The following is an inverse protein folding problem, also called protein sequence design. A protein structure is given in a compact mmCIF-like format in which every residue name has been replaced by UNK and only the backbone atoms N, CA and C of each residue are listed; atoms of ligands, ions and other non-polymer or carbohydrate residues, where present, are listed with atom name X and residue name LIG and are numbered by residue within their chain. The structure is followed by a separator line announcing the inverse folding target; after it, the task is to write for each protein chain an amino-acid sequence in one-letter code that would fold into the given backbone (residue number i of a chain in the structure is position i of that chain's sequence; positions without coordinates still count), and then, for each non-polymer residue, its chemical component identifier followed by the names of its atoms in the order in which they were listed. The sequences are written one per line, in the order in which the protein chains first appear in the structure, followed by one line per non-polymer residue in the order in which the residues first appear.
data_IF_788756470828
#
_entry.id   IF_788756470828
#
_cell.length_a   1.000
_cell.length_b   1.000
_cell.length_c   1.000
_cell.angle_alpha   90.00
_cell.angle_beta   90.00
_cell.angle_gamma   90.00
#
_symmetry.space_group_name_H-M   'P 1'
#
loop_
_entity.id
_entity.type
_entity.pdbx_description
1 polymer ?
#
# COMPACT_ATOMS: atom_id res chain seq x y z
N UNK A 1 35.25 -51.43 -5.97
CA UNK A 1 34.70 -50.61 -7.16
C UNK A 1 33.41 -49.75 -6.68
N UNK A 2 32.46 -50.62 -5.99
CA UNK A 2 31.33 -49.61 -5.80
C UNK A 2 31.30 -48.46 -4.81
N UNK A 3 32.48 -48.72 -3.52
CA UNK A 3 32.62 -47.81 -2.67
C UNK A 3 33.20 -46.42 -2.76
N UNK A 4 34.22 -46.72 -4.08
CA UNK A 4 34.74 -45.20 -4.22
C UNK A 4 33.93 -44.94 -5.18
N UNK A 5 33.01 -45.17 -6.56
CA UNK A 5 32.29 -44.55 -7.04
C UNK A 5 31.26 -43.83 -5.89
N UNK A 6 30.76 -44.36 -4.99
CA UNK A 6 30.12 -43.71 -3.73
C UNK A 6 30.97 -42.54 -2.77
N UNK A 7 32.12 -42.52 -3.00
CA UNK A 7 33.18 -41.75 -2.21
C UNK A 7 33.40 -40.58 -3.14
N UNK A 8 33.78 -40.58 -4.08
CA UNK A 8 33.46 -39.68 -5.66
C UNK A 8 32.33 -39.00 -6.09
N UNK A 9 30.90 -39.85 -5.64
CA UNK A 9 30.06 -39.37 -5.65
C UNK A 9 29.75 -37.58 -4.46
N UNK A 10 29.81 -38.39 -3.26
CA UNK A 10 29.96 -37.24 -1.56
C UNK A 10 30.68 -36.58 -2.89
N UNK A 11 32.04 -36.35 -2.43
CA UNK A 11 32.70 -35.54 -2.65
C UNK A 11 32.83 -34.57 -3.64
N UNK A 12 32.15 -35.04 -4.67
CA UNK A 12 31.82 -33.95 -5.60
C UNK A 12 30.62 -33.18 -5.54
N UNK A 13 29.16 -33.89 -4.49
CA UNK A 13 28.38 -33.06 -3.74
C UNK A 13 29.16 -32.54 -2.85
N UNK A 14 30.00 -32.68 -2.20
CA UNK A 14 30.61 -31.43 -1.24
C UNK A 14 30.88 -30.32 -1.79
N UNK A 15 31.93 -30.45 -3.17
CA UNK A 15 32.37 -29.39 -3.56
C UNK A 15 31.37 -28.33 -4.42
N UNK A 16 30.09 -28.98 -5.04
CA UNK A 16 29.13 -28.14 -5.50
C UNK A 16 28.20 -27.52 -4.54
N UNK A 17 28.35 -27.77 -2.97
CA UNK A 17 27.34 -27.64 -2.12
C UNK A 17 28.07 -26.03 -1.55
N UNK A 18 29.82 -26.44 -1.48
CA UNK A 18 30.38 -25.51 -1.10
C UNK A 18 30.27 -24.18 -1.85
N UNK A 19 30.68 -24.20 -3.59
CA UNK A 19 30.98 -23.13 -4.43
C UNK A 19 29.21 -22.55 -4.33
N UNK A 20 28.12 -23.25 -4.29
CA UNK A 20 26.89 -22.37 -4.31
C UNK A 20 26.90 -21.23 -3.04
N UNK A 21 27.23 -21.79 -1.50
CA UNK A 21 27.12 -21.19 -0.46
C UNK A 21 28.16 -19.75 -0.77
N UNK A 22 29.50 -20.13 -1.26
CA UNK A 22 30.40 -19.38 -1.50
C UNK A 22 29.54 -17.84 -2.23
N UNK A 23 29.18 -18.33 -3.14
CA UNK A 23 28.78 -17.61 -4.49
C UNK A 23 26.97 -16.14 -3.74
N UNK A 24 26.89 -17.44 -2.89
CA UNK A 24 25.37 -16.65 -2.29
C UNK A 24 26.01 -15.44 -1.07
N UNK A 25 26.99 -15.72 -0.48
CA UNK A 25 27.87 -14.59 0.35
C UNK A 25 28.22 -13.61 -0.28
N UNK A 26 28.70 -13.93 -0.80
CA UNK A 26 29.27 -12.66 -2.03
C UNK A 26 27.98 -12.17 -3.22
N UNK A 27 27.07 -12.15 -3.56
CA UNK A 27 25.97 -11.98 -4.04
C UNK A 27 24.94 -10.91 -2.88
N UNK A 28 25.25 -10.92 -1.39
CA UNK A 28 24.37 -10.22 -0.65
C UNK A 28 25.77 -9.06 -0.35
N UNK A 29 26.92 -9.79 0.02
CA UNK A 29 27.59 -8.84 0.14
C UNK A 29 28.08 -7.62 -0.71
N UNK A 30 27.77 -7.74 -2.49
CA UNK A 30 27.68 -7.06 -3.51
C UNK A 30 26.34 -5.94 -3.19
N UNK A 31 25.06 -6.59 -2.52
CA UNK A 31 23.95 -5.79 -2.25
C UNK A 31 23.79 -4.96 -0.94
N UNK A 32 24.65 -5.25 -0.33
CA UNK A 32 25.09 -4.57 0.93
C UNK A 32 25.88 -3.17 0.42
N UNK A 33 26.72 -3.53 -0.50
CA UNK A 33 27.70 -2.38 -0.93
C UNK A 33 26.60 -1.42 -1.86
N UNK A 34 25.39 -1.73 -2.77
CA UNK A 34 25.18 -0.99 -3.61
C UNK A 34 24.09 -0.03 -2.31
N UNK A 35 23.98 -0.95 -1.32
CA UNK A 35 23.35 -0.35 -0.49
C UNK A 35 23.89 0.99 0.24
N UNK A 36 25.01 0.83 0.79
CA UNK A 36 25.84 1.54 1.46
C UNK A 36 26.50 2.61 0.29
N UNK A 37 26.44 2.62 -1.12
CA UNK A 37 26.97 3.19 -1.93
C UNK A 37 26.00 4.32 -2.29
N UNK A 38 24.19 3.90 -1.89
CA UNK A 38 23.11 4.57 -2.14
C UNK A 38 22.40 4.23 -3.42
N UNK A 39 22.73 3.09 -4.13
CA UNK A 39 22.27 2.71 -5.29
C UNK A 39 20.92 1.78 -4.48
N UNK A 40 20.18 2.41 -4.16
CA UNK A 40 18.74 1.25 -3.81
C UNK A 40 18.47 0.23 -4.35
N UNK A 41 18.29 0.95 -5.60
CA UNK A 41 17.54 -0.11 -6.95
C UNK A 41 17.79 -1.20 -6.95
N UNK A 42 19.59 -0.79 -7.30
CA UNK A 42 20.13 -1.86 -7.37
C UNK A 42 20.41 -3.12 -6.12
N UNK A 43 20.50 -2.51 -4.95
CA UNK A 43 20.57 -3.15 -3.58
C UNK A 43 19.07 -4.17 -3.54
N UNK A 44 18.01 -3.16 -3.91
CA UNK A 44 16.44 -3.94 -3.62
C UNK A 44 16.63 -5.21 -4.92
N UNK A 45 17.03 -5.22 -6.27
CA UNK A 45 17.11 -6.44 -6.83
C UNK A 45 18.37 -7.26 -6.43
N UNK A 46 19.09 -7.10 -5.88
CA UNK A 46 20.07 -8.21 -5.43
C UNK A 46 19.63 -8.64 -4.25
N UNK A 47 18.77 -7.89 -3.21
CA UNK A 47 18.16 -8.94 -2.07
C UNK A 47 17.07 -9.59 -2.57
N UNK A 48 16.41 -9.05 -3.52
CA UNK A 48 15.24 -9.93 -4.15
C UNK A 48 15.61 -11.50 -4.91
N UNK A 49 16.75 -11.07 -5.38
CA UNK A 49 17.48 -12.31 -6.21
C UNK A 49 18.13 -12.82 -4.79
N UNK A 50 18.65 -12.64 -3.97
CA UNK A 50 18.82 -13.78 -2.81
C UNK A 50 17.52 -14.39 -2.23
N UNK A 51 16.17 -13.41 -1.94
CA UNK A 51 15.00 -13.68 -1.41
C UNK A 51 14.41 -15.00 -2.23
N UNK A 52 14.61 -14.86 -3.81
CA UNK A 52 13.77 -15.67 -4.87
C UNK A 52 14.95 -16.80 -4.41
N UNK A 53 15.98 -17.36 -4.43
CA UNK A 53 17.06 -18.30 -3.97
C UNK A 53 16.77 -19.13 -2.59
N UNK A 54 15.67 -18.86 -2.05
CA UNK A 54 15.36 -19.57 -0.95
C UNK A 54 16.43 -18.92 0.43
N UNK A 55 16.92 -17.70 0.00
CA UNK A 55 17.65 -17.48 1.38
C UNK A 55 16.86 -16.40 2.19
N UNK A 56 16.35 -16.51 3.58
CA UNK A 56 15.36 -16.26 4.56
C UNK A 56 16.03 -15.99 5.39
N UNK A 57 16.85 -14.41 5.83
CA UNK A 57 17.21 -14.96 7.06
C UNK A 57 16.51 -13.28 7.41
N UNK A 58 16.49 -12.98 9.11
CA UNK A 58 16.02 -11.47 9.47
C UNK A 58 16.93 -10.07 9.05
N UNK A 59 18.00 -10.66 8.72
CA UNK A 59 19.03 -9.49 8.59
C UNK A 59 18.75 -8.90 6.89
N UNK A 60 18.31 -10.16 6.08
CA UNK A 60 18.27 -9.75 4.63
C UNK A 60 16.87 -9.28 4.15
N UNK A 61 15.82 -9.76 5.09
CA UNK A 61 14.74 -8.57 5.23
C UNK A 61 14.88 -7.30 5.70
N UNK A 62 15.44 -7.52 6.74
CA UNK A 62 15.70 -6.04 7.18
C UNK A 62 16.68 -5.14 6.25
N UNK A 63 17.27 -5.51 5.63
CA UNK A 63 18.13 -5.08 4.77
C UNK A 63 17.30 -4.60 3.71
N UNK A 64 16.83 -5.22 3.08
CA UNK A 64 15.70 -5.18 1.93
C UNK A 64 14.77 -4.30 2.73
N UNK A 65 13.77 -4.24 3.56
CA UNK A 65 12.98 -3.09 4.11
C UNK A 65 13.67 -1.89 4.21
N UNK A 66 15.46 -1.78 5.00
CA UNK A 66 16.04 -0.48 4.73
C UNK A 66 16.19 0.24 3.33
N UNK A 67 16.57 -0.97 2.45
CA UNK A 67 16.37 0.08 0.92
C UNK A 67 15.02 0.52 0.44
N UNK A 68 13.75 -0.68 0.26
CA UNK A 68 12.55 0.03 0.05
C UNK A 68 12.09 1.42 1.12
N UNK A 69 12.93 1.54 2.22
CA UNK A 69 12.49 2.77 2.66
C UNK A 69 13.22 3.73 2.26
N UNK A 70 14.56 3.60 1.88
CA UNK A 70 15.29 4.70 0.94
C UNK A 70 14.71 5.02 0.28
N UNK A 71 13.99 4.41 -0.86
CA UNK A 71 13.14 4.77 -2.12
C UNK A 71 11.67 5.32 -2.05
N UNK A 72 11.42 5.48 -0.81
CA UNK A 72 9.86 5.95 -0.08
C UNK A 72 9.22 4.73 -0.34
N UNK A 73 8.88 3.48 -0.41
CA UNK A 73 8.42 2.80 -0.81
C UNK A 73 7.69 1.86 0.73
N UNK A 74 7.19 2.76 1.41
CA UNK A 74 7.07 2.54 2.88
C UNK A 74 6.36 1.26 2.97
N UNK A 75 5.51 0.77 2.07
CA UNK A 75 4.69 -0.14 2.26
C UNK A 75 5.12 -1.30 2.19
N UNK A 76 6.47 -1.48 1.56
CA UNK A 76 7.20 -2.56 0.98
C UNK A 76 8.33 -2.96 1.93
N UNK A 77 8.74 -1.83 2.65
CA UNK A 77 9.44 -1.78 4.05
C UNK A 77 9.10 -2.26 5.23
N UNK A 78 7.78 -1.49 5.27
CA UNK A 78 6.41 -2.46 6.37
C UNK A 78 6.88 -3.83 6.27
N UNK A 79 6.63 -4.09 5.06
CA UNK A 79 6.00 -5.77 5.30
C UNK A 79 7.63 -6.83 5.55
N UNK A 80 8.97 -5.93 4.59
CA UNK A 80 10.25 -6.58 4.87
C UNK A 80 10.67 -6.56 6.66
N UNK A 81 10.63 -5.59 7.37
CA UNK A 81 10.27 -5.37 8.72
C UNK A 81 9.65 -6.70 9.27
N UNK A 82 8.61 -6.83 8.69
CA UNK A 82 7.22 -7.75 9.78
C UNK A 82 8.25 -8.92 9.16
N UNK A 83 8.09 -9.21 7.57
CA UNK A 83 9.36 -10.64 7.92
C UNK A 83 10.04 -11.01 8.65
N UNK A 84 11.08 -9.94 8.71
CA UNK A 84 12.33 -9.84 9.73
C UNK A 84 11.60 -10.36 11.00
N UNK A 85 11.19 -9.33 11.60
CA UNK A 85 10.32 -10.11 13.31
C UNK A 85 9.52 -11.62 13.12
N UNK A 86 8.92 -11.65 11.99
CA UNK A 86 8.40 -13.21 11.99
C UNK A 86 9.69 -14.21 12.07
N UNK A 87 10.95 -14.49 11.37
CA UNK A 87 12.14 -14.53 11.78
C UNK A 87 13.10 -14.54 12.91
N UNK A 88 12.98 -13.62 13.65
CA UNK A 88 13.66 -12.74 14.78
C UNK A 88 12.94 -12.14 15.59
N UNK A 89 11.65 -12.61 16.45
CA UNK A 89 11.35 -11.55 17.46
C UNK A 89 11.80 -10.57 18.18
N UNK A 90 13.21 -10.79 18.76
CA UNK A 90 13.74 -9.81 19.25
C UNK A 90 14.97 -9.08 18.34
N UNK A 91 14.55 -8.24 17.23
CA UNK A 91 15.20 -7.69 16.41
C UNK A 91 14.85 -6.11 16.63
N UNK A 92 16.01 -5.67 17.64
CA UNK A 92 15.64 -4.28 17.81
C UNK A 92 14.91 -2.91 16.53
N UNK A 93 16.69 -3.31 15.86
CA UNK A 93 16.75 -2.43 14.59
C UNK A 93 15.26 -2.53 13.40
N UNK A 94 14.92 -3.72 13.43
CA UNK A 94 13.58 -4.34 12.76
C UNK A 94 12.28 -3.19 13.53
N UNK A 95 12.27 -3.64 14.89
CA UNK A 95 11.07 -3.12 15.40
C UNK A 95 11.21 -1.64 15.38
N UNK A 96 12.19 -0.91 15.51
CA UNK A 96 12.77 0.56 15.66
C UNK A 96 12.46 1.19 14.15
N UNK A 97 12.40 0.54 12.92
CA UNK A 97 12.14 0.97 11.52
C UNK A 97 10.85 0.59 11.28
N UNK A 98 10.26 -0.31 11.42
CA UNK A 98 8.89 -0.90 11.35
C UNK A 98 7.88 0.66 12.14
N UNK A 99 8.18 0.90 13.16
CA UNK A 99 7.51 1.57 13.77
C UNK A 99 7.72 2.82 13.22
N UNK A 100 8.90 3.77 11.91
CA UNK A 100 9.26 5.14 11.47
C UNK A 100 8.57 4.45 10.19
N UNK A 101 8.71 3.70 9.31
CA UNK A 101 8.44 3.03 8.08
C UNK A 101 6.34 3.58 8.26
N UNK A 102 5.59 2.97 9.32
CA UNK A 102 4.45 2.82 9.40
C UNK A 102 4.05 4.75 9.83
N UNK A 103 4.55 5.45 10.74
CA UNK A 103 4.51 6.67 10.74
C UNK A 103 4.79 7.23 9.46
N UNK A 104 5.48 7.38 8.84
CA UNK A 104 6.01 7.87 7.37
C UNK A 104 4.58 7.41 6.64
N UNK A 105 4.20 6.08 6.37
CA UNK A 105 3.39 5.95 5.64
C UNK A 105 1.71 6.66 6.10
N UNK A 106 1.64 6.76 7.57
CA UNK A 106 0.35 7.43 7.89
C UNK A 106 0.92 8.37 7.56
N UNK A 107 1.79 9.23 7.66
CA UNK A 107 2.14 10.88 7.32
C UNK A 107 1.55 10.88 5.71
N UNK A 108 1.92 10.18 4.63
CA UNK A 108 1.61 10.09 4.07
C UNK A 108 0.09 9.94 3.50
N UNK A 109 -0.83 9.05 4.10
CA UNK A 109 -2.40 9.07 3.85
C UNK A 109 -2.64 10.15 4.61
N UNK A 110 -2.47 11.38 6.09
CA UNK A 110 -2.99 12.44 5.96
C UNK A 110 -2.30 13.20 5.03
N UNK A 111 -1.78 13.50 4.35
CA UNK A 111 -1.47 14.25 2.93
C UNK A 111 -2.79 14.01 2.35
N UNK A 112 -3.78 14.54 2.95
CA UNK A 112 -5.19 14.81 1.92
C UNK A 112 -4.72 15.59 0.45
N UNK A 113 -5.57 15.46 0.13
CA UNK A 113 -6.09 15.97 -1.42
C UNK A 113 -6.69 17.27 -1.01
N UNK A 114 -6.31 18.52 -1.16
CA UNK A 114 -7.02 19.75 -1.35
C UNK A 114 -8.38 19.42 -1.45
N UNK A 115 -8.90 19.08 -2.38
CA UNK A 115 -10.62 18.53 -2.30
C UNK A 115 -11.33 17.79 -1.10
N UNK A 116 -10.49 16.72 -0.68
CA UNK A 116 -10.85 16.17 0.49
C UNK A 116 -11.04 17.17 1.97
N UNK A 117 -9.89 17.85 2.34
CA UNK A 117 -9.50 19.14 3.09
C UNK A 117 -11.11 20.09 3.43
N UNK A 118 -11.63 19.95 1.77
CA UNK A 118 -13.00 20.79 2.02
C UNK A 118 -13.70 19.75 2.38
N UNK A 119 -14.07 19.16 1.90
CA UNK A 119 -15.18 17.73 1.95
C UNK A 119 -15.24 17.60 3.37
N UNK A 120 -14.02 17.82 3.66
CA UNK A 120 -14.01 17.12 5.44
C UNK A 120 -14.86 18.53 6.47
N UNK A 121 -14.43 19.50 5.84
CA UNK A 121 -15.63 20.56 6.84
C UNK A 121 -16.63 19.83 6.42
N UNK A 122 -17.82 19.38 6.52
CA UNK A 122 -18.63 18.37 6.95
C UNK A 122 -18.68 16.93 7.15
N UNK A 123 -19.61 16.58 8.26
CA UNK A 123 -19.40 15.41 8.75
C UNK A 123 -19.98 14.38 7.83
N UNK A 124 -19.88 13.37 7.34
CA UNK A 124 -20.77 12.30 6.24
C UNK A 124 -22.70 12.09 6.69
N UNK A 125 -22.75 12.38 7.71
CA UNK A 125 -24.32 12.70 8.28
C UNK A 125 -24.81 14.23 7.84
N UNK A 126 -23.90 14.81 7.68
CA UNK A 126 -24.26 16.18 7.54
C UNK A 126 -24.41 16.47 5.90
N UNK A 127 -23.95 15.45 4.82
CA UNK A 127 -24.05 15.24 3.24
C UNK A 127 -25.10 14.32 3.34
N UNK A 128 -25.68 13.14 4.27
CA UNK A 128 -26.51 12.57 4.20
C UNK A 128 -27.73 13.03 4.30
N UNK A 129 -27.92 14.08 5.68
CA UNK A 129 -29.12 14.90 5.78
C UNK A 129 -29.01 15.81 4.53
N UNK A 130 -28.37 16.21 4.04
CA UNK A 130 -28.80 17.30 2.84
C UNK A 130 -29.10 16.53 1.65
N UNK A 131 -28.64 15.62 1.44
CA UNK A 131 -29.24 14.43 0.29
C UNK A 131 -30.18 14.41 0.30
N UNK A 132 -31.18 13.52 1.80
CA UNK A 132 -32.54 13.28 2.26
C UNK A 132 -33.50 14.51 1.91
N UNK A 133 -33.29 15.81 2.18
CA UNK A 133 -34.06 17.04 2.50
C UNK A 133 -34.22 17.32 0.73
N UNK A 134 -32.72 17.31 -0.20
CA UNK A 134 -32.87 17.86 -1.33
C UNK A 134 -33.83 16.89 -2.37
N UNK A 135 -33.76 15.80 -1.94
CA UNK A 135 -34.24 14.44 -2.43
C UNK A 135 -35.60 14.63 -2.82
N UNK A 136 -36.41 15.17 -1.09
CA UNK A 136 -37.92 14.46 -0.86
C UNK A 136 -38.03 16.39 -1.45
N UNK A 137 -37.94 17.33 -1.45
CA UNK A 137 -37.77 18.95 -1.99
C UNK A 137 -37.96 18.64 -3.60
N UNK A 138 -37.47 17.59 -4.36
CA UNK A 138 -37.52 17.70 -5.39
C UNK A 138 -38.67 17.10 -5.83
N UNK A 139 -38.46 15.83 -4.89
CA UNK A 139 -40.33 14.84 -4.99
C UNK A 139 -41.32 15.83 -4.82
N UNK A 140 -41.23 16.44 -3.95
CA UNK A 140 -42.51 17.32 -3.72
C UNK A 140 -42.72 18.83 -4.83
N UNK A 141 -41.60 19.24 -5.54
CA UNK A 141 -41.78 20.09 -6.55
C UNK A 141 -42.19 18.65 -7.99
N UNK A 142 -41.61 18.00 -7.94
CA UNK A 142 -41.88 17.04 -9.16
C UNK A 142 -43.83 16.95 -9.37
N UNK A 143 -44.32 16.53 -8.08
CA UNK A 143 -45.47 16.04 -8.17
C UNK A 143 -46.41 17.31 -8.30
N UNK A 144 -45.60 18.64 -7.68
CA UNK A 144 -46.77 19.44 -7.86
C UNK A 144 -46.57 19.93 -9.34
N UNK A 145 -45.35 20.21 -9.78
CA UNK A 145 -45.29 20.19 -11.52
C UNK A 145 -46.20 19.51 -12.43
N UNK A 146 -46.81 18.03 -11.67
CA UNK A 146 -47.65 17.06 -12.77
C UNK A 146 -49.08 17.02 -12.68
N UNK A 147 -49.19 17.50 -11.16
CA UNK A 147 -50.43 18.24 -10.97
C UNK A 147 -50.82 19.17 -10.97
N UNK A 148 -50.17 20.45 -11.60
CA UNK A 148 -50.30 21.72 -11.48
C UNK A 148 -50.97 22.10 -12.96
N UNK A 149 -51.71 22.71 -13.06
CA UNK A 149 -52.36 22.82 -14.43
C UNK A 149 -51.68 24.14 -15.17
N UNK A 150 -50.64 24.83 -14.15
CA UNK A 150 -49.38 25.74 -14.95
C UNK A 150 -48.30 25.67 -14.01
N UNK A 151 -47.21 25.73 -15.09
CA UNK A 151 -45.74 25.23 -14.50
C UNK A 151 -45.59 26.83 -14.22
N UNK A 152 -44.94 26.55 -13.12
CA UNK A 152 -44.21 27.95 -12.36
C UNK A 152 -42.98 28.01 -12.96
N UNK A 153 -42.32 28.48 -13.16
CA UNK A 153 -40.37 28.54 -13.58
C UNK A 153 -39.34 28.40 -11.69
N UNK A 154 -40.16 29.07 -10.79
CA UNK A 154 -39.54 28.61 -9.84
C UNK A 154 -39.89 27.60 -8.79
N UNK A 155 -40.97 26.43 -9.36
CA UNK A 155 -40.61 25.30 -9.44
C UNK A 155 -39.80 24.39 -9.91
N UNK A 156 -39.71 24.60 -11.31
CA UNK A 156 -38.65 24.26 -12.00
C UNK A 156 -37.19 23.97 -11.51
N UNK A 157 -37.10 26.18 -11.53
CA UNK A 157 -35.85 25.86 -10.95
C UNK A 157 -35.46 25.26 -9.67
N UNK A 158 -36.23 25.31 -8.76
CA UNK A 158 -36.36 24.96 -7.03
C UNK A 158 -35.98 22.96 -7.12
N UNK A 159 -36.54 22.87 -8.54
CA UNK A 159 -36.62 21.02 -8.76
C UNK A 159 -35.32 20.64 -8.93
N UNK A 160 -34.53 21.71 -10.08
CA UNK A 160 -33.38 21.56 -10.71
C UNK A 160 -31.91 21.77 -9.20
N UNK A 161 -32.39 22.95 -8.33
CA UNK A 161 -31.12 23.01 -7.39
C UNK A 161 -30.83 21.89 -6.52
N UNK A 162 -32.79 21.27 -6.10
CA UNK A 162 -32.78 19.99 -5.55
C UNK A 162 -31.63 19.07 -6.22
N UNK A 163 -31.82 18.62 -7.69
CA UNK A 163 -30.99 17.84 -8.29
C UNK A 163 -29.73 17.88 -7.82
N UNK A 164 -29.38 19.29 -7.85
CA UNK A 164 -27.60 19.78 -8.27
C UNK A 164 -27.30 19.18 -6.84
N UNK A 165 -28.10 19.71 -5.45
CA UNK A 165 -27.65 19.82 -4.28
C UNK A 165 -27.72 17.71 -3.58
N UNK A 166 -28.47 17.44 -4.23
CA UNK A 166 -28.19 16.00 -4.27
C UNK A 166 -27.43 15.37 -4.87
N UNK A 167 -26.92 15.67 -6.19
CA UNK A 167 -25.62 15.21 -6.77
C UNK A 167 -24.41 15.79 -6.00
N UNK A 168 -24.30 16.69 -6.01
CA UNK A 168 -23.18 17.33 -4.42
C UNK A 168 -23.08 16.24 -3.55
N UNK A 169 -23.99 16.01 -2.56
CA UNK A 169 -23.98 15.58 -1.44
C UNK A 169 -23.90 14.08 -2.17
N UNK A 170 -24.14 13.16 -2.75
CA UNK A 170 -23.85 12.21 -3.15
C UNK A 170 -22.50 11.65 -3.19
N UNK A 171 -21.75 12.84 -4.30
CA UNK A 171 -20.52 12.82 -4.79
C UNK A 171 -19.45 12.85 -3.12
N UNK A 172 -19.88 13.96 -2.65
CA UNK A 172 -19.20 14.27 -1.59
C UNK A 172 -19.08 12.69 -0.50
N UNK A 173 -20.43 12.57 -0.75
CA UNK A 173 -19.88 11.01 0.65
C UNK A 173 -19.09 9.62 -0.45
N UNK A 174 -19.11 9.93 -1.37
CA UNK A 174 -18.49 8.65 -2.50
C UNK A 174 -16.79 9.34 -2.32
N UNK A 175 -16.69 10.66 -2.39
CA UNK A 175 -15.46 10.95 -2.22
C UNK A 175 -14.46 10.81 -0.73
N UNK A 176 -15.70 10.64 0.12
CA UNK A 176 -15.17 10.89 1.77
C UNK A 176 -15.21 9.37 1.92
N UNK A 177 -15.90 8.70 1.24
CA UNK A 177 -15.60 6.76 1.60
C UNK A 177 -14.68 6.11 1.09
N UNK A 178 -14.28 6.79 -0.19
CA UNK A 178 -13.46 6.36 -1.23
C UNK A 178 -11.96 6.94 -1.55
N UNK A 179 -11.91 7.95 -0.67
CA UNK A 179 -11.21 9.08 -0.84
C UNK A 179 -9.45 8.23 -0.22
N UNK A 180 -8.44 9.09 0.10
CA UNK A 180 -7.13 8.37 0.16
C UNK A 180 -7.07 7.21 0.98
N UNK A 181 -7.27 7.37 2.38
CA UNK A 181 -7.82 6.75 3.33
C UNK A 181 -7.50 5.06 3.36
N UNK A 182 -7.32 4.45 1.64
CA UNK A 182 -6.90 3.13 1.63
C UNK A 182 -5.98 2.83 0.85
N UNK A 183 -5.43 4.04 0.17
CA UNK A 183 -4.79 3.91 -1.38
C UNK A 183 -3.01 3.35 -1.07
N UNK A 184 -2.83 3.72 0.17
CA UNK A 184 -1.29 4.16 0.77
C UNK A 184 -1.02 2.61 1.63
N UNK A 185 -2.04 1.77 2.12
CA UNK A 185 -1.58 0.63 2.94
C UNK A 185 -1.76 -0.56 1.79
N UNK A 186 -2.35 -0.89 0.81
CA UNK A 186 -1.84 -2.05 -0.11
C UNK A 186 -0.68 -2.48 -0.01
N UNK A 187 -0.69 -3.74 1.03
CA UNK A 187 0.41 -4.23 1.32
C UNK A 187 -0.04 -5.09 0.10
N UNK A 188 0.64 -5.03 -1.10
CA UNK A 188 0.62 -5.94 -1.80
C UNK A 188 1.67 -7.26 -1.74
N UNK A 189 0.47 -8.03 -1.52
CA UNK A 189 1.05 -9.46 -0.69
C UNK A 189 0.95 -10.65 -2.23
N UNK A 190 1.65 -9.76 -3.34
CA UNK A 190 1.38 -10.64 -4.54
C UNK A 190 2.36 -11.49 -4.63
N UNK A 191 1.92 -12.80 -4.80
CA UNK A 191 2.96 -14.15 -5.51
C UNK A 191 3.55 -13.55 -7.04
N UNK A 192 3.30 -12.75 -7.47
CA UNK A 192 3.60 -11.99 -8.97
C UNK A 192 4.96 -11.06 -8.87
N UNK A 193 5.58 -11.01 -7.42
CA UNK A 193 6.60 -10.76 -7.59
C UNK A 193 7.75 -11.02 -8.33
N UNK A 194 7.85 -12.49 -9.34
CA UNK A 194 8.27 -12.89 -10.02
C UNK A 194 9.84 -12.32 -10.09
#
# INVERSE_FOLDING_TARGET
MKNYARLLAFLLCAVSTSSAFAQLDSDFAKANQDYAQGNFNEAISGYRTLVGSGQWSANLFYDLGNAYFRTGDFGRAILNYERALALERHHPEATANLQIARDEARALEMQQSWPERYLQSASSNQYSISAAVAFWVGVFCIVRLIFARRRSAATIALSILSLFIFAIATLAIYGLDRGSKGRALAIVTDQDAE
#
